data_IF_737506391005
#
_entry.id   IF_737506391005
#
_cell.length_a   1.000
_cell.length_b   1.000
_cell.length_c   1.000
_cell.angle_alpha   90.00
_cell.angle_beta   90.00
_cell.angle_gamma   90.00
#
_symmetry.space_group_name_H-M   'P 1'
#
loop_
_entity.id
_entity.type
_entity.pdbx_description
1 polymer ?
#
# COMPACT_ATOMS: atom_id res chain seq x y z
N UNK A 1 -45.24 -46.44 -4.76
CA UNK A 1 -44.92 -46.45 -6.34
C UNK A 1 -44.50 -44.84 -6.91
N UNK A 2 -43.01 -44.54 -6.49
CA UNK A 2 -42.51 -43.22 -6.80
C UNK A 2 -41.91 -43.03 -7.87
N UNK A 3 -42.34 -42.20 -8.51
CA UNK A 3 -41.88 -41.25 -9.96
C UNK A 3 -40.51 -41.22 -9.78
N UNK A 4 -39.95 -41.89 -10.30
CA UNK A 4 -38.40 -41.55 -10.90
C UNK A 4 -38.19 -40.79 -12.25
N UNK A 5 -38.34 -39.31 -11.50
CA UNK A 5 -38.42 -38.14 -12.80
C UNK A 5 -36.58 -37.87 -13.22
N UNK A 6 -36.77 -38.37 -14.54
CA UNK A 6 -35.24 -38.57 -15.20
C UNK A 6 -35.66 -37.02 -16.06
N UNK A 7 -34.81 -36.36 -15.31
CA UNK A 7 -33.81 -35.03 -15.84
C UNK A 7 -33.52 -34.82 -17.18
N UNK A 8 -34.12 -33.92 -17.91
CA UNK A 8 -34.01 -34.15 -19.07
C UNK A 8 -32.02 -34.02 -19.54
N UNK A 9 -31.35 -34.34 -20.50
CA UNK A 9 -30.30 -34.46 -20.65
C UNK A 9 -29.54 -32.97 -21.19
N UNK A 10 -30.55 -32.11 -22.00
CA UNK A 10 -30.22 -30.58 -21.87
C UNK A 10 -29.94 -29.89 -21.12
N UNK A 11 -30.56 -30.19 -19.48
CA UNK A 11 -30.36 -29.37 -18.60
C UNK A 11 -29.21 -30.22 -17.57
N UNK A 12 -29.18 -31.33 -17.72
CA UNK A 12 -27.96 -31.85 -17.06
C UNK A 12 -26.48 -30.90 -17.42
N UNK A 13 -26.24 -31.22 -19.05
CA UNK A 13 -25.12 -30.35 -19.83
C UNK A 13 -24.99 -29.26 -19.01
N UNK A 14 -26.25 -28.01 -19.33
CA UNK A 14 -26.64 -27.08 -18.68
C UNK A 14 -25.81 -26.61 -17.16
N UNK A 15 -26.42 -27.42 -16.22
CA UNK A 15 -26.17 -27.72 -15.00
C UNK A 15 -24.70 -27.85 -14.53
N UNK A 16 -23.86 -29.14 -15.99
CA UNK A 16 -22.36 -29.56 -15.70
C UNK A 16 -21.84 -27.92 -16.18
N UNK A 17 -21.71 -27.43 -17.12
CA UNK A 17 -21.73 -26.16 -17.55
C UNK A 17 -20.98 -25.00 -16.65
N UNK A 18 -22.53 -24.36 -16.09
CA UNK A 18 -22.58 -23.79 -14.93
C UNK A 18 -21.58 -23.96 -13.77
N UNK A 19 -21.52 -25.80 -13.29
CA UNK A 19 -20.84 -26.14 -12.10
C UNK A 19 -19.06 -26.13 -12.98
N UNK A 20 -18.83 -26.34 -14.22
CA UNK A 20 -17.59 -26.23 -14.10
C UNK A 20 -17.09 -24.51 -14.78
N UNK A 21 -18.16 -23.80 -15.08
CA UNK A 21 -17.65 -22.34 -15.11
C UNK A 21 -17.56 -21.75 -13.54
N UNK A 22 -18.25 -22.00 -12.44
CA UNK A 22 -18.01 -22.23 -11.11
C UNK A 22 -16.42 -22.47 -10.50
N UNK A 23 -16.38 -23.35 -10.93
CA UNK A 23 -15.14 -24.10 -10.43
C UNK A 23 -13.63 -23.29 -11.38
N UNK A 24 -13.83 -22.59 -12.48
CA UNK A 24 -12.95 -21.69 -12.70
C UNK A 24 -12.21 -20.63 -12.01
N UNK A 25 -11.08 -20.39 -11.87
CA UNK A 25 -10.36 -19.44 -11.01
C UNK A 25 -10.68 -18.02 -11.79
N UNK A 26 -10.93 -17.19 -11.27
CA UNK A 26 -11.00 -15.71 -12.15
C UNK A 26 -9.25 -15.59 -11.76
N UNK A 27 -9.27 -15.44 -12.91
CA UNK A 27 -7.34 -15.01 -13.00
C UNK A 27 -7.50 -13.86 -13.08
N UNK A 28 -8.03 -13.02 -11.93
CA UNK A 28 -7.54 -11.81 -11.69
C UNK A 28 -6.28 -11.61 -12.36
N UNK A 29 -5.84 -10.62 -13.08
CA UNK A 29 -4.56 -10.25 -13.83
C UNK A 29 -3.98 -9.23 -12.24
N UNK A 30 -3.96 -9.93 -11.02
CA UNK A 30 -3.06 -9.53 -10.19
C UNK A 30 -1.53 -10.16 -10.59
N UNK A 31 -1.10 -8.97 -11.57
CA UNK A 31 0.61 -9.01 -11.23
C UNK A 31 0.91 -8.33 -9.64
N UNK A 32 2.25 -8.54 -10.16
CA UNK A 32 2.88 -8.73 -8.42
C UNK A 32 2.30 -7.20 -8.13
N UNK A 33 1.73 -7.49 -6.69
CA UNK A 33 1.46 -5.59 -6.61
C UNK A 33 2.02 -4.75 -6.74
N UNK A 34 2.48 -3.60 -7.38
CA UNK A 34 3.32 -2.62 -7.51
C UNK A 34 4.05 -2.31 -6.17
N UNK A 35 5.13 -2.62 -5.84
CA UNK A 35 5.43 -2.30 -4.33
C UNK A 35 4.92 -1.12 -4.21
N UNK A 36 4.39 -0.54 -3.08
CA UNK A 36 3.78 0.85 -2.54
C UNK A 36 4.87 1.95 -2.13
N UNK A 37 5.48 2.21 -3.22
CA UNK A 37 7.02 2.65 -2.37
C UNK A 37 6.16 4.24 -2.68
N UNK A 38 6.53 4.80 -1.53
CA UNK A 38 6.10 6.10 -1.36
C UNK A 38 6.64 6.77 -2.20
N UNK A 39 6.15 8.14 -2.70
CA UNK A 39 6.59 8.87 -3.90
C UNK A 39 7.56 9.74 -2.91
N UNK A 40 8.99 10.36 -3.38
CA UNK A 40 9.96 11.12 -2.81
C UNK A 40 9.55 12.33 -1.93
N UNK A 41 9.68 12.98 -0.77
CA UNK A 41 9.39 14.02 -0.48
C UNK A 41 10.05 14.99 -0.85
N UNK A 42 9.20 16.34 -0.73
CA UNK A 42 9.50 17.34 -2.18
C UNK A 42 10.14 18.33 -1.22
N UNK A 43 11.42 19.22 -1.27
CA UNK A 43 11.99 20.39 -0.49
C UNK A 43 12.23 20.35 0.68
N UNK A 44 13.19 18.71 1.07
CA UNK A 44 13.79 18.54 2.14
C UNK A 44 13.97 19.68 2.85
N UNK A 45 14.13 20.25 4.22
CA UNK A 45 15.29 21.48 4.74
C UNK A 45 15.55 20.74 6.08
N UNK A 46 16.43 20.70 5.88
CA UNK A 46 17.57 20.39 7.95
C UNK A 46 17.53 22.13 8.38
N UNK A 47 17.54 21.78 9.39
CA UNK A 47 18.08 22.97 10.19
C UNK A 47 17.90 23.00 11.34
N UNK A 48 19.84 22.79 12.13
CA UNK A 48 20.02 22.65 13.05
C UNK A 48 20.05 23.49 13.96
N UNK A 49 20.24 23.88 15.49
CA UNK A 49 20.07 24.48 16.51
C UNK A 49 20.97 24.07 17.21
N UNK A 50 21.21 24.37 18.49
CA UNK A 50 22.65 23.66 19.53
C UNK A 50 21.84 22.12 20.20
N UNK A 51 20.38 22.32 20.31
CA UNK A 51 20.27 21.05 20.73
C UNK A 51 19.29 20.58 20.47
N UNK A 52 18.89 20.96 18.99
CA UNK A 52 17.62 19.96 18.37
C UNK A 52 18.12 20.22 16.50
N UNK A 53 17.04 19.47 15.71
CA UNK A 53 17.20 19.50 14.70
C UNK A 53 15.93 19.70 13.97
N UNK A 54 15.68 20.32 13.57
CA UNK A 54 14.29 20.83 12.99
C UNK A 54 14.06 20.35 11.30
N UNK A 55 13.38 19.68 10.87
CA UNK A 55 13.24 18.93 9.42
C UNK A 55 11.72 19.34 8.94
N UNK A 56 11.72 20.41 7.90
CA UNK A 56 10.40 20.18 6.95
C UNK A 56 10.77 19.73 5.51
N UNK A 57 9.54 19.32 5.18
CA UNK A 57 9.02 18.85 4.03
C UNK A 57 8.00 19.09 3.40
N UNK A 58 7.91 19.11 2.10
CA UNK A 58 6.86 19.05 1.51
C UNK A 58 6.13 17.72 0.54
N UNK A 59 4.82 17.31 1.11
CA UNK A 59 4.19 15.95 0.88
C UNK A 59 4.18 16.04 -0.89
N UNK A 60 4.64 14.97 -1.50
CA UNK A 60 4.97 14.54 -3.48
C UNK A 60 3.15 15.01 -3.36
N UNK A 61 3.46 16.00 -4.90
CA UNK A 61 2.19 15.99 -5.74
C UNK A 61 1.06 14.85 -6.05
N UNK A 62 1.51 13.98 -6.11
CA UNK A 62 0.69 12.42 -6.31
C UNK A 62 0.14 12.17 -4.92
N UNK A 63 0.32 12.50 -3.54
CA UNK A 63 0.06 11.83 -2.65
C UNK A 63 -1.22 12.17 -1.64
N UNK A 64 -2.15 12.44 -2.51
CA UNK A 64 -3.74 12.57 -2.35
C UNK A 64 -4.40 11.74 -2.04
N UNK A 65 -6.03 11.21 -1.81
CA UNK A 65 -6.80 10.97 -1.48
C UNK A 65 -6.73 9.87 -2.81
N UNK A 66 -6.55 10.04 -3.69
CA UNK A 66 -6.68 9.51 -5.35
C UNK A 66 -5.58 8.87 -5.54
N UNK A 67 -4.19 9.18 -4.97
CA UNK A 67 -3.10 8.02 -5.23
C UNK A 67 -3.22 6.90 -5.01
N UNK A 68 -2.87 6.13 -5.74
CA UNK A 68 -2.94 4.65 -6.28
C UNK A 68 -1.52 4.04 -4.78
N UNK A 69 -0.73 5.84 -4.71
CA UNK A 69 0.75 5.32 -3.94
C UNK A 69 0.28 5.87 -2.86
N UNK A 70 -1.18 5.32 -2.06
CA UNK A 70 -0.98 6.01 -0.25
C UNK A 70 -0.60 5.53 0.49
N UNK A 71 1.18 5.74 0.55
CA UNK A 71 1.86 5.77 1.44
C UNK A 71 1.52 6.39 3.37
N UNK A 72 1.40 6.07 4.18
CA UNK A 72 1.39 6.68 5.17
C UNK A 72 2.22 7.41 6.08
N UNK A 73 3.12 7.77 4.75
CA UNK A 73 4.53 8.83 5.77
C UNK A 73 5.71 8.32 5.17
N UNK A 74 6.93 8.84 6.10
CA UNK A 74 7.94 8.66 5.60
C UNK A 74 8.89 8.21 6.64
N UNK A 75 9.71 7.66 6.67
CA UNK A 75 11.14 7.50 7.73
C UNK A 75 12.17 8.15 7.37
N UNK A 76 12.42 9.62 8.96
CA UNK A 76 13.66 10.52 8.84
C UNK A 76 14.65 9.14 9.45
N UNK A 77 15.44 8.65 9.20
CA UNK A 77 16.75 8.23 9.42
C UNK A 77 18.01 8.98 9.95
N UNK A 78 18.31 9.37 11.17
CA UNK A 78 19.30 10.16 12.00
C UNK A 78 20.74 9.62 12.61
N UNK A 79 21.15 9.84 12.72
CA UNK A 79 22.80 9.23 13.56
C UNK A 79 23.95 9.30 13.13
N UNK A 80 25.22 8.63 14.16
CA UNK A 80 26.29 8.95 13.69
C UNK A 80 26.82 8.35 12.43
N UNK A 81 26.46 6.99 11.99
CA UNK A 81 26.61 6.24 10.95
C UNK A 81 25.29 5.44 10.30
N UNK A 82 25.37 5.01 9.04
CA UNK A 82 24.40 4.02 8.13
C UNK A 82 23.95 2.85 9.33
N UNK A 83 25.23 2.66 10.00
CA UNK A 83 25.39 1.18 11.36
C UNK A 83 24.57 1.88 12.52
N UNK A 84 24.61 2.99 12.66
CA UNK A 84 23.73 3.30 14.30
C UNK A 84 22.70 4.44 13.69
N UNK A 85 21.59 4.41 13.35
CA UNK A 85 20.60 5.04 12.74
C UNK A 85 19.19 4.72 14.05
N UNK A 86 18.76 5.73 14.24
CA UNK A 86 17.44 6.07 14.86
C UNK A 86 16.68 6.53 13.60
N UNK A 87 15.26 6.27 13.94
CA UNK A 87 14.06 6.00 12.71
C UNK A 87 13.13 7.10 13.29
N UNK A 88 12.43 7.70 12.79
CA UNK A 88 11.59 8.94 13.08
C UNK A 88 10.26 8.30 11.93
N UNK A 89 8.80 8.15 12.66
CA UNK A 89 8.02 8.01 11.67
C UNK A 89 7.73 9.87 11.57
N UNK A 90 7.67 10.37 10.19
CA UNK A 90 6.98 11.41 9.30
C UNK A 90 5.61 11.41 9.26
N UNK A 91 4.58 11.66 9.66
CA UNK A 91 3.39 11.35 9.21
C UNK A 91 3.15 12.07 7.56
N UNK A 92 1.73 11.92 6.71
CA UNK A 92 1.83 12.18 6.02
C UNK A 92 1.18 14.31 6.38
N UNK A 93 0.62 14.09 7.04
CA UNK A 93 0.03 15.24 7.23
C UNK A 93 1.20 16.59 8.10
N UNK A 94 2.08 15.74 8.78
CA UNK A 94 3.47 16.70 9.13
C UNK A 94 3.73 17.75 8.04
N UNK A 95 4.26 18.56 8.47
CA UNK A 95 5.30 19.34 7.20
C UNK A 95 6.53 19.81 8.05
N UNK A 96 6.56 19.86 9.27
CA UNK A 96 7.61 19.70 10.17
C UNK A 96 7.96 18.73 11.11
N UNK A 97 9.30 17.94 11.38
CA UNK A 97 9.45 17.22 12.95
C UNK A 97 10.92 18.12 13.71
N UNK A 98 10.81 17.55 14.93
CA UNK A 98 11.51 18.41 15.61
C UNK A 98 12.11 16.88 16.01
N UNK A 99 13.49 16.98 16.09
CA UNK A 99 14.35 15.63 16.92
C UNK A 99 15.07 16.47 17.51
N UNK A 100 14.86 16.01 19.12
CA UNK A 100 16.59 16.18 19.91
C UNK A 100 17.91 15.71 19.97
N UNK A 101 18.65 16.83 19.93
CA UNK A 101 20.34 15.69 19.76
C UNK A 101 20.88 14.92 20.94
N UNK A 102 20.61 13.76 20.93
CA UNK A 102 21.19 13.01 21.86
C UNK A 102 22.37 13.58 22.22
#
# INVERSE_FOLDING_TARGET
MAPEARASPRLLLRAALLLLAALLPVASSAGPPEKEVPNKPLRMRVRASDDRLSVAWKAPRLSGAKSPRRSRGFLLGYGESGRKMNYVPLTRDERSHEIKKL
#
